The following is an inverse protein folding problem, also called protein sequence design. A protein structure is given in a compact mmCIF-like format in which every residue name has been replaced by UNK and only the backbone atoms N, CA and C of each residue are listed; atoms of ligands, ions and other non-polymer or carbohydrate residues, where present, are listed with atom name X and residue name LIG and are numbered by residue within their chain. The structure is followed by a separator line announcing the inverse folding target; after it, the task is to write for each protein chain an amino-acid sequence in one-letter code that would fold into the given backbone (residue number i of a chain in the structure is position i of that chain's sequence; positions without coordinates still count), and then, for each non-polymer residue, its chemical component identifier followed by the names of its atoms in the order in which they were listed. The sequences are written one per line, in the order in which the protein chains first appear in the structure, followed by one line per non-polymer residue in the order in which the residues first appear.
data_IF_449808621836
#
_entry.id   IF_449808621836
#
_cell.length_a   1.000
_cell.length_b   1.000
_cell.length_c   1.000
_cell.angle_alpha   90.00
_cell.angle_beta   90.00
_cell.angle_gamma   90.00
#
_symmetry.space_group_name_H-M   'P 1'
#
loop_
_entity.id
_entity.type
_entity.pdbx_description
1 polymer ?
#
# COMPACT_ATOMS: atom_id res chain seq x y z
N UNK A 1 0.67 4.75 -12.95
CA UNK A 1 0.48 5.40 -11.40
C UNK A 1 2.17 5.13 -10.46
N UNK A 2 1.59 4.53 -9.78
CA UNK A 2 3.02 4.61 -8.63
C UNK A 2 3.60 2.99 -8.30
N UNK A 3 3.02 2.09 -9.36
CA UNK A 3 3.61 0.98 -9.63
C UNK A 3 5.47 0.88 -9.40
N UNK A 4 5.73 1.19 -10.49
CA UNK A 4 7.24 1.80 -11.17
C UNK A 4 7.80 3.14 -10.08
N UNK A 5 7.16 3.22 -9.18
CA UNK A 5 7.62 4.59 -8.57
C UNK A 5 8.82 4.06 -7.06
N UNK A 6 9.94 4.48 -7.54
CA UNK A 6 10.60 3.82 -6.25
C UNK A 6 11.89 5.13 -5.20
N UNK A 7 10.81 5.94 -4.75
CA UNK A 7 11.90 7.09 -4.50
C UNK A 7 12.64 7.05 -3.43
N UNK A 8 12.60 5.54 -2.09
CA UNK A 8 13.17 5.39 -1.15
C UNK A 8 13.06 6.37 -0.03
N UNK A 9 12.76 7.15 -0.28
CA UNK A 9 11.86 8.05 0.79
C UNK A 9 10.44 8.65 0.72
N UNK A 10 10.03 9.61 1.61
CA UNK A 10 8.49 9.99 1.69
C UNK A 10 7.62 9.08 2.25
N UNK A 11 6.47 9.44 2.08
CA UNK A 11 5.21 9.01 2.80
C UNK A 11 3.90 8.73 1.58
N UNK A 12 3.64 7.54 1.63
CA UNK A 12 2.42 7.50 0.58
C UNK A 12 1.11 7.44 1.94
N UNK A 13 0.20 8.57 0.96
CA UNK A 13 -1.05 9.16 1.98
C UNK A 13 -2.03 8.54 1.84
N UNK A 14 -3.25 8.28 2.31
CA UNK A 14 -4.73 8.11 1.86
C UNK A 14 -5.42 9.08 1.09
N UNK A 15 -5.28 9.26 -0.65
CA UNK A 15 -5.61 10.16 -1.35
C UNK A 15 -6.97 10.81 -0.49
N UNK A 16 -7.84 10.48 -0.25
CA UNK A 16 -9.45 10.30 0.49
C UNK A 16 -9.30 11.31 1.33
N UNK A 17 -8.42 10.89 2.89
CA UNK A 17 -8.19 11.51 4.10
C UNK A 17 -7.05 11.97 4.52
N UNK A 18 -6.17 12.23 3.91
CA UNK A 18 -4.69 12.45 4.00
C UNK A 18 -3.62 11.70 5.00
N UNK A 19 -4.41 10.27 5.61
CA UNK A 19 -3.73 9.83 6.70
C UNK A 19 -2.43 9.20 5.89
N UNK A 20 -1.53 8.87 6.87
CA UNK A 20 -0.31 8.34 6.58
C UNK A 20 -0.32 6.49 6.57
N UNK A 21 -0.80 6.50 4.98
CA UNK A 21 -0.65 4.69 4.56
C UNK A 21 0.79 3.84 4.78
N UNK A 22 2.07 4.12 4.22
CA UNK A 22 3.10 3.23 3.98
C UNK A 22 4.00 4.72 4.06
N UNK A 23 5.53 4.20 4.16
CA UNK A 23 6.74 4.94 4.19
C UNK A 23 7.23 4.44 3.23
N UNK A 24 7.55 5.17 2.45
CA UNK A 24 8.04 4.71 0.68
C UNK A 24 8.95 3.86 0.97
N UNK A 25 10.16 3.80 1.99
CA UNK A 25 11.01 2.77 2.27
C UNK A 25 10.86 1.50 2.36
N UNK A 26 9.18 1.08 2.56
CA UNK A 26 8.71 -0.27 2.51
C UNK A 26 7.94 -1.02 1.52
N UNK A 27 8.19 0.19 0.00
CA UNK A 27 7.87 -0.13 -0.99
C UNK A 27 9.00 -0.85 -2.02
N UNK A 28 8.36 -2.06 -2.33
CA UNK A 28 9.28 -2.93 -3.32
C UNK A 28 8.89 -3.21 -4.57
N UNK A 29 9.62 -3.85 -5.38
CA UNK A 29 9.15 -4.25 -6.92
C UNK A 29 8.92 -5.94 -6.76
N UNK A 30 7.50 -6.38 -6.39
CA UNK A 30 6.89 -7.09 -6.72
C UNK A 30 6.48 -7.79 -7.88
N UNK A 31 6.13 -7.38 -9.09
CA UNK A 31 6.35 -7.79 -10.41
C UNK A 31 4.58 -8.01 -10.66
N UNK A 32 3.64 -7.39 -9.90
CA UNK A 32 2.15 -7.50 -10.08
C UNK A 32 1.43 -6.41 -10.39
N UNK A 33 1.86 -5.15 -11.08
CA UNK A 33 1.52 -4.12 -11.43
C UNK A 33 0.64 -3.25 -10.88
N UNK A 34 0.82 -3.33 -9.97
CA UNK A 34 0.62 -2.35 -8.88
C UNK A 34 1.57 -2.06 -7.67
N UNK A 35 0.97 -0.90 -7.23
CA UNK A 35 2.31 -0.82 -5.53
C UNK A 35 1.87 -1.74 -4.60
N UNK A 36 3.27 -2.55 -4.45
CA UNK A 36 3.54 -3.10 -3.54
C UNK A 36 4.50 -2.62 -2.18
N UNK A 37 3.91 -3.02 -1.06
CA UNK A 37 4.32 -2.66 0.16
C UNK A 37 4.42 -3.57 0.98
N UNK A 38 5.46 -3.73 2.05
CA UNK A 38 5.61 -5.25 3.21
C UNK A 38 5.45 -4.28 4.31
N UNK A 39 5.01 -3.35 4.76
CA UNK A 39 4.54 -2.62 5.93
C UNK A 39 4.01 -1.72 5.88
N UNK A 40 2.47 -1.19 6.54
CA UNK A 40 2.22 0.01 6.63
C UNK A 40 2.84 0.50 8.28
N UNK A 41 2.34 2.15 7.94
CA UNK A 41 2.51 2.68 8.95
C UNK A 41 1.85 2.08 10.06
N UNK A 42 2.12 2.44 11.27
CA UNK A 42 0.81 1.62 12.76
C UNK A 42 -0.26 2.48 12.31
N UNK A 43 -1.69 1.42 12.88
CA UNK A 43 -2.63 1.69 12.77
C UNK A 43 -3.51 2.38 11.58
N UNK A 44 -2.55 2.38 10.51
CA UNK A 44 -3.10 2.99 9.40
C UNK A 44 -4.08 2.12 8.40
N UNK A 45 -3.98 1.02 8.69
CA UNK A 45 -4.56 -0.04 7.65
C UNK A 45 -5.20 -1.04 8.50
N UNK A 46 -6.60 -1.41 7.95
CA UNK A 46 -7.68 -2.32 8.43
C UNK A 46 -7.64 -3.48 7.23
N UNK A 47 -7.03 -4.60 8.20
CA UNK A 47 -6.98 -5.73 6.99
C UNK A 47 -7.98 -6.56 7.43
N UNK A 48 -9.18 -6.64 6.52
CA UNK A 48 -10.92 -7.44 6.98
C UNK A 48 -10.54 -8.48 6.30
N UNK A 49 -11.25 -9.67 6.95
CA UNK A 49 -11.38 -10.73 6.61
C UNK A 49 -11.56 -11.26 5.00
N UNK A 50 -10.51 -12.48 5.04
CA UNK A 50 -9.96 -13.40 3.35
C UNK A 50 -11.58 -13.41 3.06
N UNK A 51 -11.05 -13.25 1.31
CA UNK A 51 -11.82 -13.00 0.60
C UNK A 51 -12.52 -14.48 0.27
N UNK A 52 -13.50 -14.76 -0.64
CA UNK A 52 -13.74 -16.00 -0.89
C UNK A 52 -12.88 -16.90 -1.51
N UNK A 53 -12.01 -16.52 -1.81
CA UNK A 53 -11.00 -17.45 -2.20
C UNK A 53 -10.03 -18.30 -1.23
N UNK A 54 -9.86 -17.07 0.22
CA UNK A 54 -9.10 -17.65 1.05
C UNK A 54 -7.91 -17.42 1.00
N UNK A 55 -7.67 -16.52 -0.15
CA UNK A 55 -6.11 -16.25 -0.79
C UNK A 55 -5.93 -14.59 -0.34
N UNK A 56 -6.77 -13.63 -0.85
CA UNK A 56 -6.81 -12.18 -0.29
C UNK A 56 -7.56 -11.63 1.05
N UNK A 57 -6.95 -10.66 0.96
CA UNK A 57 -7.10 -10.00 2.44
C UNK A 57 -7.57 -8.77 2.13
N UNK A 58 -8.95 -8.22 2.08
CA UNK A 58 -8.80 -6.64 1.71
C UNK A 58 -8.09 -5.77 2.69
N UNK A 59 -7.69 -4.72 2.03
CA UNK A 59 -7.14 -3.58 2.98
C UNK A 59 -7.93 -2.02 3.09
N UNK A 60 -8.78 -1.34 3.58
CA UNK A 60 -9.01 -0.29 3.73
C UNK A 60 -8.24 0.41 4.82
N UNK A 61 -8.30 1.73 4.73
CA UNK A 61 -7.90 2.98 5.43
C UNK A 61 -8.72 2.68 7.00
N UNK A 62 -7.46 2.97 7.71
CA UNK A 62 -7.53 2.55 8.96
C UNK A 62 -8.64 4.31 10.11
N UNK A 63 -8.41 4.69 9.05
CA UNK A 63 -9.10 6.39 9.46
C UNK A 63 -10.44 6.59 9.00
N UNK A 64 -10.28 6.20 7.60
CA UNK A 64 -11.93 6.49 6.51
C UNK A 64 -12.54 5.51 5.83
N UNK A 65 -12.06 4.07 5.96
CA UNK A 65 -12.87 2.95 5.52
C UNK A 65 -12.75 2.76 3.93
N UNK A 66 -11.98 3.78 3.50
CA UNK A 66 -11.97 3.52 2.05
C UNK A 66 -10.90 2.43 1.77
N UNK A 67 -11.57 1.62 0.67
CA UNK A 67 -10.70 0.50 0.03
C UNK A 67 -9.47 1.08 -0.90
N UNK A 68 -8.30 0.01 -0.26
CA UNK A 68 -7.07 0.58 -0.86
C UNK A 68 -6.95 -0.28 -1.67
N UNK A 69 -6.65 -1.74 -1.50
CA UNK A 69 -6.31 -2.88 -2.16
C UNK A 69 -6.34 -4.11 -1.17
N UNK A 70 -5.29 -5.30 -1.40
CA UNK A 70 -5.45 -6.48 -0.57
C UNK A 70 -4.08 -6.65 -0.13
N UNK A 71 -3.92 -7.35 1.14
CA UNK A 71 -2.95 -8.13 1.45
C UNK A 71 -2.80 -9.45 1.20
N UNK A 72 -1.37 -9.82 0.59
CA UNK A 72 -1.02 -11.25 0.63
C UNK A 72 0.35 -11.50 1.38
N UNK A 73 -0.11 -13.15 1.81
CA UNK A 73 1.16 -13.62 2.92
C UNK A 73 1.76 -14.78 2.74
N UNK A 74 3.32 -14.61 3.00
CA UNK A 74 3.62 -16.02 2.53
C UNK A 74 4.20 -16.50 1.02
N UNK A 75 4.13 -15.16 -0.07
CA UNK A 75 4.54 -15.59 -0.94
C UNK A 75 5.81 -15.83 -1.69
N UNK A 76 6.63 -15.64 -0.90
CA UNK A 76 8.30 -15.80 -0.96
C UNK A 76 8.80 -14.50 -1.47
N UNK A 77 8.98 -13.62 -1.21
CA UNK A 77 9.76 -12.51 -1.22
C UNK A 77 10.52 -12.27 -0.27
N UNK A 78 11.63 -11.64 -0.67
CA UNK A 78 12.75 -11.63 -0.21
C UNK A 78 12.44 -10.08 1.25
N UNK A 79 11.50 -9.72 1.83
CA UNK A 79 11.02 -8.41 2.69
C UNK A 79 10.54 -9.18 3.93
N UNK A 80 10.96 -8.49 4.72
CA UNK A 80 11.31 -8.95 6.16
C UNK A 80 10.02 -9.38 7.00
N UNK A 81 10.05 -10.48 7.85
CA UNK A 81 9.00 -11.26 8.34
C UNK A 81 7.84 -10.07 8.91
N UNK A 82 7.03 -10.11 8.71
CA UNK A 82 5.93 -11.98 8.24
C UNK A 82 5.78 -11.63 6.38
N UNK A 83 6.55 -11.74 5.35
CA UNK A 83 6.39 -11.88 4.29
C UNK A 83 5.11 -11.35 3.98
N UNK A 84 4.53 -10.05 4.39
CA UNK A 84 3.46 -9.34 3.33
C UNK A 84 3.91 -8.89 2.29
N UNK A 85 2.67 -8.83 1.49
CA UNK A 85 2.61 -7.85 0.10
C UNK A 85 1.44 -7.45 0.09
N UNK A 86 1.21 -5.79 0.33
CA UNK A 86 0.30 -5.06 0.38
C UNK A 86 0.10 -4.82 -0.91
N UNK A 87 -0.95 -4.91 -2.35
CA UNK A 87 -1.32 -4.85 -3.33
C UNK A 87 -2.55 -3.40 -3.24
N UNK A 88 -2.00 -2.22 -3.41
CA UNK A 88 -2.56 -1.19 -3.18
C UNK A 88 -2.96 -0.48 -5.00
N UNK A 89 -3.82 -0.32 -4.98
CA UNK A 89 -4.42 0.48 -6.26
C UNK A 89 -3.25 2.02 -6.11
N UNK A 90 -3.25 2.16 -7.10
CA UNK A 90 -2.77 3.95 -6.88
C UNK A 90 -3.11 5.38 -7.41
N UNK A 91 -4.39 4.86 -7.92
CA UNK A 91 -5.89 6.01 -7.80
C UNK A 91 -6.50 6.34 -6.21
N UNK A 92 -6.08 5.06 -5.45
CA UNK A 92 -6.54 6.06 -3.76
C UNK A 92 -4.85 6.23 -2.83
N UNK A 93 -3.64 6.41 -3.33
CA UNK A 93 -2.71 6.89 -2.97
C UNK A 93 -2.03 8.19 -3.40
N UNK A 94 -1.70 9.20 -2.42
CA UNK A 94 -1.36 9.90 -2.89
C UNK A 94 -0.09 10.23 -2.36
N UNK A 95 1.09 10.80 -3.17
CA UNK A 95 2.72 10.53 -2.28
C UNK A 95 3.46 11.81 -2.07
N UNK A 96 3.88 11.81 -0.86
CA UNK A 96 4.46 13.08 0.33
C UNK A 96 5.94 13.30 -0.17
N UNK A 97 6.73 13.74 -0.56
CA UNK A 97 8.21 13.89 -0.68
C UNK A 97 8.53 14.26 0.40
N UNK A 98 8.20 15.49 1.32
CA UNK A 98 8.24 15.99 2.62
C UNK A 98 8.09 17.38 2.14
N UNK A 99 7.99 18.19 1.14
CA UNK A 99 7.41 19.16 0.79
C UNK A 99 6.26 19.29 -0.30
N UNK A 100 6.10 18.41 -0.64
CA UNK A 100 4.44 18.50 -1.87
C UNK A 100 4.04 17.37 -1.78
N UNK A 101 2.58 17.24 -2.06
CA UNK A 101 1.96 15.91 -2.42
C UNK A 101 1.84 15.84 -4.00
N UNK A 102 1.69 14.77 -3.94
CA UNK A 102 1.67 14.22 -5.83
C UNK A 102 0.79 13.43 -5.69
N UNK A 103 -0.18 13.53 -7.09
CA UNK A 103 -1.13 12.19 -7.00
C UNK A 103 -0.84 11.63 -8.52
N UNK A 104 -1.26 10.65 -7.92
CA UNK A 104 -1.51 9.49 -9.45
C UNK A 104 -2.80 9.89 -10.24
N UNK A 105 -2.14 9.74 -11.56
CA UNK A 105 -3.04 10.21 -12.64
C UNK A 105 -3.47 8.78 -13.66
N UNK A 106 -3.26 7.81 -13.06
CA UNK A 106 -3.63 6.42 -13.46
C UNK A 106 -2.96 5.13 -12.60
N UNK A 107 -4.26 4.11 -12.54
CA UNK A 107 -3.47 3.16 -11.65
C UNK A 107 -2.17 2.61 -12.15
#
# INVERSE_FOLDING_TARGET
GWDDHFPGRGKYLCRECGSILYDAKHKFDCGCGWPGFYRSAEDAILSLQSDEDNVRTEVKCGKCGIHLGHVFYNEGFNNPPPNERHCINSSVLSYCDGESVQEATYD
#
